data_IF_013725247276
#
_entry.id   IF_013725247276
#
_cell.length_a   1.000
_cell.length_b   1.000
_cell.length_c   1.000
_cell.angle_alpha   90.00
_cell.angle_beta   90.00
_cell.angle_gamma   90.00
#
_symmetry.space_group_name_H-M   'P 1'
#
loop_
_entity.id
_entity.type
_entity.pdbx_description
1 polymer ?
#
# COMPACT_ATOMS: atom_id res chain seq x y z
N UNK A 1 13.44 1.09 -16.25
CA UNK A 1 12.62 2.08 -16.63
C UNK A 1 12.83 3.63 -16.42
N UNK A 2 14.05 3.61 -17.06
CA UNK A 2 14.78 4.87 -17.34
C UNK A 2 15.04 5.09 -18.96
N UNK A 3 15.00 5.95 -19.68
CA UNK A 3 15.51 5.85 -21.05
C UNK A 3 17.05 5.70 -21.21
N UNK A 4 17.21 5.95 -22.33
CA UNK A 4 19.25 6.74 -22.74
C UNK A 4 19.43 7.23 -21.98
N UNK A 5 18.89 8.30 -20.74
CA UNK A 5 19.07 9.76 -20.42
C UNK A 5 20.24 9.16 -19.57
N UNK A 6 21.26 10.41 -19.52
CA UNK A 6 22.26 10.21 -18.75
C UNK A 6 22.13 9.97 -17.00
N UNK A 7 20.66 9.83 -16.96
CA UNK A 7 20.34 9.77 -15.37
C UNK A 7 20.18 8.42 -15.19
N UNK A 8 19.64 7.56 -16.09
CA UNK A 8 19.50 6.11 -16.16
C UNK A 8 20.44 5.52 -15.32
N UNK A 9 21.71 5.30 -15.18
CA UNK A 9 22.86 5.02 -14.64
C UNK A 9 23.57 5.76 -13.55
N UNK A 10 23.01 6.82 -13.18
CA UNK A 10 22.66 7.72 -11.60
C UNK A 10 21.74 6.93 -10.66
N UNK A 11 22.46 7.08 -9.33
CA UNK A 11 21.39 6.71 -8.07
C UNK A 11 20.79 8.48 -7.31
N UNK A 12 21.97 9.55 -7.96
CA UNK A 12 21.16 10.80 -7.62
C UNK A 12 21.74 11.82 -9.16
N UNK A 13 20.48 12.60 -9.04
CA UNK A 13 20.09 13.94 -10.33
C UNK A 13 19.80 14.68 -9.39
N UNK A 14 21.08 16.08 -9.63
CA UNK A 14 20.89 17.14 -9.43
C UNK A 14 19.80 18.20 -10.15
N UNK A 15 19.00 18.46 -9.39
CA UNK A 15 17.46 19.62 -9.93
C UNK A 15 18.12 21.07 -9.86
N UNK A 16 18.79 21.42 -11.25
CA UNK A 16 19.30 22.49 -11.47
C UNK A 16 17.94 23.91 -11.35
N UNK A 17 18.36 24.79 -10.63
CA UNK A 17 17.07 25.73 -10.79
C UNK A 17 15.75 25.54 -10.58
N UNK A 18 15.83 24.52 -9.54
CA UNK A 18 14.61 24.53 -8.85
C UNK A 18 14.84 25.32 -7.32
N UNK A 19 14.17 25.91 -6.90
CA UNK A 19 13.90 26.35 -5.57
C UNK A 19 13.16 25.05 -4.75
N UNK A 20 13.98 24.81 -3.51
CA UNK A 20 13.32 23.73 -2.85
C UNK A 20 12.11 23.47 -2.32
N UNK A 21 11.37 25.11 -2.00
CA UNK A 21 10.21 25.13 -1.19
C UNK A 21 9.42 25.02 -2.13
N UNK A 22 9.73 25.09 -3.54
CA UNK A 22 8.74 25.40 -4.17
C UNK A 22 8.44 23.86 -4.78
N UNK A 23 9.80 23.21 -4.94
CA UNK A 23 9.45 21.91 -4.97
C UNK A 23 9.10 20.85 -4.16
N UNK A 24 8.64 21.58 -2.92
CA UNK A 24 8.26 20.92 -1.68
C UNK A 24 6.80 21.13 -1.82
N UNK A 25 5.98 22.13 -2.52
CA UNK A 25 4.93 22.35 -2.65
C UNK A 25 4.56 21.35 -4.04
N UNK A 26 5.26 21.37 -4.51
CA UNK A 26 4.58 20.38 -5.85
C UNK A 26 4.58 19.29 -5.75
N UNK A 27 5.36 18.71 -4.82
CA UNK A 27 5.34 17.45 -4.36
C UNK A 27 4.21 17.16 -3.06
N UNK A 28 3.62 18.10 -1.87
CA UNK A 28 2.63 17.93 -1.67
C UNK A 28 1.48 18.01 -2.33
N UNK A 29 1.69 18.55 -3.97
CA UNK A 29 0.43 18.44 -4.69
C UNK A 29 0.37 17.46 -5.46
N UNK A 30 1.36 16.95 -5.90
CA UNK A 30 2.04 15.43 -6.67
C UNK A 30 1.77 13.98 -5.74
N UNK A 31 1.85 14.49 -4.35
CA UNK A 31 1.38 13.10 -3.92
C UNK A 31 1.09 13.89 -2.30
N UNK A 32 -0.56 14.31 -2.50
CA UNK A 32 -1.70 14.43 -1.80
C UNK A 32 -2.63 13.65 -2.13
N UNK A 33 -2.60 12.24 -0.84
CA UNK A 33 -3.63 10.78 -1.27
C UNK A 33 -5.37 12.17 -0.64
N UNK A 34 -5.60 12.84 -1.69
CA UNK A 34 -6.89 12.65 -1.76
C UNK A 34 -8.23 11.63 -2.28
N UNK A 35 -7.43 11.04 -3.25
CA UNK A 35 -7.81 9.57 -3.97
C UNK A 35 -8.28 8.50 -3.12
N UNK A 36 -9.96 8.62 -2.91
CA UNK A 36 -9.98 7.30 -2.33
C UNK A 36 -9.87 5.68 -3.12
N UNK A 37 -8.58 5.03 -1.86
CA UNK A 37 -8.69 3.35 -2.63
C UNK A 37 -10.29 2.70 -2.44
N UNK A 38 -9.87 1.89 -3.77
CA UNK A 38 -11.38 1.19 -3.19
C UNK A 38 -11.41 -0.30 -3.80
N UNK A 39 -12.02 -1.11 -3.72
CA UNK A 39 -11.95 -2.60 -3.52
C UNK A 39 -11.13 -3.19 -4.91
N UNK A 40 -11.93 -2.47 -6.11
CA UNK A 40 -11.19 -2.81 -6.89
C UNK A 40 -9.85 -2.07 -7.34
N UNK A 41 -8.92 -1.46 -6.36
CA UNK A 41 -7.93 -0.84 -7.02
C UNK A 41 -7.14 -0.86 -5.60
N UNK A 42 -7.54 -1.56 -4.48
CA UNK A 42 -6.54 -1.42 -3.72
C UNK A 42 -5.74 -2.73 -3.53
N UNK A 43 -5.35 -3.78 -4.61
CA UNK A 43 -4.45 -4.13 -4.50
C UNK A 43 -3.46 -3.90 -5.58
N UNK A 44 -3.61 -2.93 -6.67
CA UNK A 44 -2.60 -2.61 -7.65
C UNK A 44 -2.25 -1.71 -6.49
N UNK A 45 -2.73 -0.58 -6.09
CA UNK A 45 -1.81 0.11 -5.22
C UNK A 45 -1.01 -0.18 -4.31
N UNK A 46 -1.23 -1.38 -3.59
CA UNK A 46 -0.32 -2.52 -2.67
C UNK A 46 0.75 -2.69 -3.38
N UNK A 47 0.85 -3.28 -4.73
CA UNK A 47 1.36 -4.06 -5.88
C UNK A 47 2.50 -2.71 -5.64
N UNK A 48 1.85 -1.83 -6.43
CA UNK A 48 2.50 -0.66 -6.79
C UNK A 48 3.36 0.31 -5.65
N UNK A 49 2.40 0.79 -4.51
CA UNK A 49 3.26 1.28 -3.55
C UNK A 49 4.30 0.28 -2.34
N UNK A 50 4.21 -0.72 -2.38
CA UNK A 50 5.42 -1.82 -2.32
C UNK A 50 6.62 -1.61 -3.24
N UNK A 51 6.47 -1.84 -4.35
CA UNK A 51 7.53 -1.89 -5.37
C UNK A 51 7.83 -0.23 -5.87
N UNK A 52 7.58 1.10 -5.36
CA UNK A 52 8.06 2.07 -5.22
C UNK A 52 8.33 2.54 -3.91
N UNK A 53 8.17 1.72 -2.93
CA UNK A 53 8.13 2.21 -1.49
C UNK A 53 7.05 3.49 -1.47
N UNK A 54 6.10 4.04 -1.88
CA UNK A 54 5.01 4.76 -1.03
C UNK A 54 4.56 4.54 -0.37
N UNK A 55 4.80 4.66 0.69
CA UNK A 55 4.22 4.53 2.12
C UNK A 55 2.96 5.14 2.48
N UNK A 56 2.44 5.68 1.91
CA UNK A 56 0.96 7.04 2.22
C UNK A 56 -0.15 6.29 1.36
N UNK A 57 0.85 5.31 -0.04
CA UNK A 57 -0.44 4.47 -0.76
C UNK A 57 -0.58 3.21 -0.16
N UNK A 58 0.07 2.67 0.88
CA UNK A 58 -0.19 1.35 1.70
C UNK A 58 -0.71 1.39 2.68
N UNK A 59 -0.46 2.51 3.34
CA UNK A 59 -1.24 2.54 4.70
C UNK A 59 -2.59 3.20 4.46
N UNK A 60 -3.11 3.57 3.17
CA UNK A 60 -4.84 4.07 2.73
C UNK A 60 -5.08 3.10 2.28
N UNK A 61 -4.23 1.92 1.54
CA UNK A 61 -5.07 0.98 1.11
C UNK A 61 -5.06 -0.25 2.47
N UNK A 62 -4.61 -0.31 3.49
CA UNK A 62 -4.61 -0.74 4.72
C UNK A 62 -5.68 -0.68 5.12
N UNK A 63 -6.35 0.89 5.41
CA UNK A 63 -7.35 1.67 5.88
C UNK A 63 -8.60 1.03 4.80
N UNK A 64 -8.69 1.05 3.60
CA UNK A 64 -9.35 0.95 2.73
C UNK A 64 -9.53 -1.09 3.01
N UNK A 65 -8.55 -1.93 3.46
CA UNK A 65 -9.19 -2.99 3.41
C UNK A 65 -9.57 -3.51 4.84
N UNK A 66 -9.38 -3.09 5.95
CA UNK A 66 -9.89 -2.70 7.40
C UNK A 66 -11.61 -2.86 6.85
N UNK A 67 -11.93 -1.31 6.43
CA UNK A 67 -13.48 -1.22 6.22
C UNK A 67 -14.02 -2.00 4.74
N UNK A 68 -13.47 -2.47 3.96
CA UNK A 68 -14.38 -3.21 2.92
C UNK A 68 -15.31 -4.32 3.89
N UNK A 69 -16.02 -4.44 3.11
CA UNK A 69 -17.15 -5.77 3.46
C UNK A 69 -17.11 -6.94 1.94
N UNK A 70 -16.75 -6.75 0.92
CA UNK A 70 -16.91 -7.52 -0.04
C UNK A 70 -15.14 -8.41 -0.08
N UNK A 71 -14.33 -8.28 0.61
CA UNK A 71 -13.17 -9.52 0.87
C UNK A 71 -13.34 -9.95 2.17
N UNK A 72 -13.27 -11.52 1.69
CA UNK A 72 -13.41 -12.35 3.24
C UNK A 72 -12.18 -12.32 3.96
N UNK A 73 -12.02 -12.95 5.15
CA UNK A 73 -11.13 -12.48 6.63
C UNK A 73 -9.75 -13.49 5.95
N UNK A 74 -10.03 -14.42 4.87
CA UNK A 74 -9.01 -15.41 4.19
C UNK A 74 -8.09 -14.56 3.56
N UNK A 75 -9.18 -13.26 2.32
CA UNK A 75 -8.18 -12.73 1.31
C UNK A 75 -7.80 -11.48 2.04
N UNK A 76 -8.39 -10.95 2.44
CA UNK A 76 -7.96 -9.64 3.74
C UNK A 76 -6.73 -10.14 4.43
N UNK A 77 -6.29 -11.68 5.09
CA UNK A 77 -5.32 -12.12 5.77
C UNK A 77 -4.32 -12.68 4.94
N UNK A 78 -4.34 -12.85 3.50
CA UNK A 78 -3.13 -13.55 2.74
C UNK A 78 -2.83 -12.02 2.17
N UNK A 79 -3.38 -11.05 1.71
CA UNK A 79 -3.12 -9.31 1.36
C UNK A 79 -1.92 -9.13 2.55
N UNK A 80 -2.45 -9.43 3.53
CA UNK A 80 -2.12 -8.57 4.73
C UNK A 80 -0.47 -9.07 5.18
N UNK A 81 -0.39 -10.40 5.08
CA UNK A 81 0.99 -11.42 4.98
C UNK A 81 1.68 -11.20 3.63
N UNK A 82 1.33 -11.19 2.71
CA UNK A 82 1.94 -10.86 1.24
C UNK A 82 2.65 -9.43 1.71
N UNK A 83 1.94 -8.33 1.71
CA UNK A 83 2.20 -6.99 1.76
C UNK A 83 2.56 -6.28 3.21
N UNK A 84 2.91 -6.99 4.14
CA UNK A 84 3.29 -6.87 5.36
C UNK A 84 2.10 -5.98 6.30
N UNK A 85 0.97 -5.90 6.06
CA UNK A 85 -0.07 -5.25 6.80
C UNK A 85 -0.77 -5.54 8.22
N UNK A 86 0.21 -5.19 9.10
CA UNK A 86 0.69 -5.94 10.91
C UNK A 86 -1.34 -5.56 11.12
N UNK A 87 -2.21 -4.03 10.60
CA UNK A 87 -2.84 -3.72 11.49
C UNK A 87 -4.33 -4.18 10.96
N UNK A 88 -4.18 -4.33 9.36
CA UNK A 88 -4.95 -5.76 8.89
C UNK A 88 -5.10 -7.00 9.36
N UNK A 89 -3.41 -7.59 9.41
CA UNK A 89 -3.36 -9.11 9.95
C UNK A 89 -3.81 -9.16 10.87
N UNK A 90 -4.11 -7.82 12.41
CA UNK A 90 -4.42 -8.01 14.21
C UNK A 90 -5.91 -8.10 13.73
N UNK A 91 -6.52 -7.38 13.11
CA UNK A 91 -8.47 -7.55 12.66
C UNK A 91 -8.50 -8.74 12.31
N UNK A 92 -7.87 -9.14 11.22
CA UNK A 92 -8.28 -10.60 10.65
C UNK A 92 -8.07 -11.64 11.98
N UNK A 93 -7.04 -11.89 12.73
CA UNK A 93 -6.55 -12.28 13.63
C UNK A 93 -7.81 -12.58 15.09
N UNK A 94 -8.42 -11.35 15.20
CA UNK A 94 -9.02 -11.21 16.76
C UNK A 94 -10.27 -11.66 15.93
N UNK A 95 -11.20 -11.42 14.25
CA UNK A 95 -12.36 -11.71 13.84
C UNK A 95 -12.26 -12.83 13.96
N UNK A 96 -10.93 -14.30 13.64
CA UNK A 96 -11.03 -15.46 13.64
C UNK A 96 -11.11 -16.02 15.09
N UNK A 97 -10.53 -15.61 16.24
CA UNK A 97 -10.47 -15.70 17.50
C UNK A 97 -12.18 -15.77 17.92
N UNK A 98 -12.96 -14.89 17.66
CA UNK A 98 -14.85 -14.59 17.68
C UNK A 98 -15.10 -15.88 16.87
N UNK A 99 -14.67 -15.83 15.81
CA UNK A 99 -15.49 -17.19 15.20
C UNK A 99 -14.91 -18.34 15.36
N UNK A 100 -15.04 -19.22 16.63
CA UNK A 100 -15.20 -20.68 16.76
C UNK A 100 -14.99 -21.58 15.87
N UNK A 101 -13.90 -21.91 14.81
CA UNK A 101 -13.87 -22.86 13.34
C UNK A 101 -11.93 -22.94 13.66
N UNK A 102 -11.43 -23.70 14.95
CA UNK A 102 -10.24 -24.46 14.55
C UNK A 102 -10.44 -25.77 14.92
N UNK A 103 -11.21 -26.44 14.36
CA UNK A 103 -11.25 -28.09 14.60
C UNK A 103 -12.05 -28.65 12.71
N UNK A 104 -11.06 -27.82 12.13
CA UNK A 104 -10.86 -28.51 10.51
C UNK A 104 -9.74 -28.76 9.37
N UNK A 105 -8.76 -28.29 10.40
CA UNK A 105 -7.48 -28.96 10.05
C UNK A 105 -6.62 -30.15 10.65
N UNK A 106 -7.54 -30.88 10.24
CA UNK A 106 -7.36 -32.45 10.88
C UNK A 106 -7.94 -33.32 10.08
N UNK A 107 -7.54 -33.40 8.93
CA UNK A 107 -7.17 -35.24 7.97
C UNK A 107 -6.12 -34.65 6.98
#
# INVERSE_FOLDING_TARGET
FFGEYDEKDKDEIELKEVVFEEFINLLLVICPTRAKITDSTVRQVLALGDRFQIENARVEAEAHLLSATKFSTVEKLALADQYRLVKLRDNCLQTYSTTREITALDV
#
